data_IF_003274963580
#
_entry.id   IF_003274963580
#
_cell.length_a   1.000
_cell.length_b   1.000
_cell.length_c   1.000
_cell.angle_alpha   90.00
_cell.angle_beta   90.00
_cell.angle_gamma   90.00
#
_symmetry.space_group_name_H-M   'P 1'
#
loop_
_entity.id
_entity.type
_entity.pdbx_description
1 polymer ?
#
# COMPACT_ATOMS: atom_id res chain seq x y z
N UNK A 1 -19.38 30.42 11.37
CA UNK A 1 -20.90 29.48 10.82
C UNK A 1 -20.24 28.56 10.08
N UNK A 2 -19.80 27.36 10.29
CA UNK A 2 -19.75 26.22 9.85
C UNK A 2 -20.75 25.52 9.69
N UNK A 3 -20.93 25.37 7.87
CA UNK A 3 -22.24 24.94 7.34
C UNK A 3 -22.05 22.90 7.76
N UNK A 4 -23.02 22.31 8.13
CA UNK A 4 -23.23 20.73 8.42
C UNK A 4 -22.89 20.19 6.86
N UNK A 5 -21.71 19.55 6.56
CA UNK A 5 -21.73 19.06 5.40
C UNK A 5 -22.95 18.02 5.45
N UNK A 6 -23.68 18.13 4.18
CA UNK A 6 -24.92 17.18 3.58
C UNK A 6 -24.35 15.79 4.17
N UNK A 7 -25.24 15.26 4.86
CA UNK A 7 -25.19 13.31 4.83
C UNK A 7 -25.18 13.39 3.77
N UNK A 8 -24.24 12.20 2.72
CA UNK A 8 -24.14 11.05 1.49
C UNK A 8 -25.33 10.20 1.88
N UNK A 9 -25.69 10.10 0.68
CA UNK A 9 -26.75 8.32 1.03
C UNK A 9 -25.75 7.48 1.55
N UNK A 10 -26.26 6.88 2.55
CA UNK A 10 -25.54 5.57 3.23
C UNK A 10 -25.45 4.69 2.51
N UNK A 11 -24.42 4.17 1.99
CA UNK A 11 -24.01 2.94 1.26
C UNK A 11 -24.58 1.66 1.98
N UNK A 12 -25.23 0.59 1.61
CA UNK A 12 -25.76 -0.35 2.60
C UNK A 12 -24.48 -0.87 3.38
N UNK A 13 -24.65 -1.16 4.59
CA UNK A 13 -23.85 -2.04 5.63
C UNK A 13 -23.05 -3.27 5.22
N UNK A 14 -21.39 -3.29 4.98
CA UNK A 14 -20.66 -4.42 4.20
C UNK A 14 -20.68 -5.44 5.05
N UNK A 15 -20.27 -7.06 5.37
CA UNK A 15 -19.86 -7.77 6.04
C UNK A 15 -19.17 -7.11 7.06
N UNK A 16 -17.95 -6.36 7.01
CA UNK A 16 -17.01 -5.92 7.44
C UNK A 16 -17.58 -4.86 8.13
N UNK A 17 -18.71 -3.51 8.03
CA UNK A 17 -18.80 -3.08 9.17
C UNK A 17 -20.19 -3.49 9.88
N UNK A 18 -20.56 -5.03 9.61
CA UNK A 18 -21.44 -6.12 10.47
C UNK A 18 -20.69 -6.68 11.64
N UNK A 19 -19.73 -6.91 11.32
CA UNK A 19 -18.55 -7.56 12.22
C UNK A 19 -18.15 -7.12 13.20
N UNK A 20 -17.67 -5.31 12.55
CA UNK A 20 -17.06 -4.41 13.70
C UNK A 20 -18.16 -4.25 14.70
N UNK A 21 -19.57 -3.80 14.43
CA UNK A 21 -20.76 -3.70 15.15
C UNK A 21 -20.56 -5.07 16.36
N UNK A 22 -21.03 -6.13 15.33
CA UNK A 22 -20.73 -7.28 16.25
C UNK A 22 -20.03 -7.33 16.98
N UNK A 23 -19.23 -6.62 17.33
CA UNK A 23 -17.43 -6.73 18.26
C UNK A 23 -18.05 -5.20 19.13
N UNK A 24 -19.11 -4.91 18.99
CA UNK A 24 -19.33 -3.75 19.92
C UNK A 24 -18.51 -2.30 19.42
N UNK A 25 -18.36 -2.11 18.38
CA UNK A 25 -17.91 -0.89 17.50
C UNK A 25 -18.82 -0.15 17.05
N UNK A 26 -18.94 1.08 17.51
CA UNK A 26 -19.92 2.29 17.06
C UNK A 26 -19.80 2.10 15.36
N UNK A 27 -21.09 2.42 14.73
CA UNK A 27 -22.01 2.59 13.35
C UNK A 27 -20.80 3.53 12.46
N UNK A 28 -21.26 4.60 13.23
CA UNK A 28 -19.96 5.98 12.51
C UNK A 28 -18.52 5.46 13.03
N UNK A 29 -17.79 4.83 13.69
CA UNK A 29 -16.54 4.45 13.93
C UNK A 29 -16.24 3.29 12.64
N UNK A 30 -17.78 2.08 12.64
CA UNK A 30 -17.52 0.95 11.85
C UNK A 30 -17.45 1.54 10.12
N UNK A 31 -18.13 3.02 9.41
CA UNK A 31 -17.96 3.29 8.63
C UNK A 31 -16.64 3.76 8.09
N UNK A 32 -16.29 4.63 9.26
CA UNK A 32 -15.40 5.60 8.70
C UNK A 32 -13.92 4.71 8.66
N UNK A 33 -13.80 3.53 9.89
CA UNK A 33 -12.48 2.39 9.46
C UNK A 33 -12.48 2.14 7.67
N UNK A 34 -14.14 1.69 7.32
CA UNK A 34 -14.11 0.98 5.89
C UNK A 34 -13.84 1.71 5.09
N UNK A 35 -14.02 3.34 4.97
CA UNK A 35 -13.25 4.16 4.25
C UNK A 35 -12.11 4.37 4.04
N UNK A 36 -11.62 4.20 5.40
CA UNK A 36 -10.64 4.76 5.47
C UNK A 36 -9.56 3.16 4.93
N UNK A 37 -9.83 2.01 4.82
CA UNK A 37 -8.98 0.69 4.35
C UNK A 37 -9.41 0.84 3.10
N UNK A 38 -10.02 1.37 2.63
CA UNK A 38 -10.39 1.55 1.00
C UNK A 38 -9.78 2.31 0.46
N UNK A 39 -9.13 3.67 1.17
CA UNK A 39 -8.54 5.05 0.63
C UNK A 39 -7.07 4.51 1.15
N UNK A 40 -7.00 3.74 2.50
CA UNK A 40 -5.36 3.39 2.27
C UNK A 40 -5.19 2.18 1.16
N UNK A 41 -6.10 0.89 0.93
CA UNK A 41 -5.58 0.38 -0.15
C UNK A 41 -5.61 0.77 -1.45
N UNK A 42 -6.19 1.85 -1.47
CA UNK A 42 -6.12 2.35 -3.01
C UNK A 42 -4.54 3.57 -3.00
N UNK A 43 -4.27 3.66 -1.94
CA UNK A 43 -3.34 4.46 -2.42
C UNK A 43 -1.42 3.60 -2.00
N UNK A 44 -2.16 2.86 -1.04
CA UNK A 44 -1.28 1.46 -1.36
C UNK A 44 -0.77 0.67 -2.90
N UNK A 45 -1.67 0.34 -3.76
CA UNK A 45 -1.96 0.31 -4.53
C UNK A 45 -0.88 0.25 -5.76
N UNK A 46 -0.42 1.24 -5.89
CA UNK A 46 0.75 2.09 -6.56
C UNK A 46 1.57 2.33 -6.20
N UNK A 47 2.10 2.33 -5.03
CA UNK A 47 3.00 2.18 -4.00
C UNK A 47 4.44 1.02 -4.81
N UNK A 48 5.17 1.55 -5.36
CA UNK A 48 6.39 1.21 -5.83
C UNK A 48 7.06 0.31 -5.02
N UNK A 49 7.21 0.33 -3.77
CA UNK A 49 7.90 -0.27 -2.49
C UNK A 49 6.80 -1.54 -2.15
N UNK A 50 6.12 -2.00 -2.78
CA UNK A 50 4.79 -2.89 -2.91
C UNK A 50 4.50 -4.20 -4.38
N UNK A 51 4.85 -3.40 -5.00
CA UNK A 51 4.71 -3.75 -6.88
C UNK A 51 5.95 -5.06 -6.79
N UNK A 52 6.09 -5.62 -7.48
CA UNK A 52 6.92 -6.98 -7.66
C UNK A 52 8.35 -5.99 -8.25
N UNK A 53 9.58 -6.77 -8.33
CA UNK A 53 10.79 -6.00 -9.55
C UNK A 53 10.71 -6.58 -10.51
N UNK A 54 10.42 -5.56 -11.59
CA UNK A 54 10.37 -5.92 -13.23
C UNK A 54 12.05 -6.23 -13.66
N UNK A 55 11.92 -7.23 -14.34
CA UNK A 55 12.63 -7.77 -14.72
C UNK A 55 14.21 -7.06 -15.08
N UNK A 56 13.72 -5.17 -15.71
CA UNK A 56 14.88 -4.38 -15.90
C UNK A 56 15.46 -4.02 -14.57
N UNK A 57 14.81 -4.03 -13.79
CA UNK A 57 15.40 -3.56 -12.00
C UNK A 57 16.42 -4.83 -11.68
N UNK A 58 16.25 -6.03 -11.96
CA UNK A 58 16.49 -7.14 -11.19
C UNK A 58 17.69 -7.57 -12.21
N UNK A 59 17.56 -6.92 -13.62
CA UNK A 59 19.03 -6.99 -14.73
C UNK A 59 20.23 -6.29 -13.66
N UNK A 60 19.32 -5.21 -13.57
CA UNK A 60 20.33 -3.40 -13.76
C UNK A 60 21.07 -4.20 -12.05
N UNK A 61 20.45 -4.71 -10.86
CA UNK A 61 20.73 -4.93 -9.81
C UNK A 61 21.82 -5.44 -10.34
N UNK A 62 22.06 -6.86 -11.05
CA UNK A 62 22.51 -7.84 -10.97
C UNK A 62 23.97 -7.47 -11.72
N UNK A 63 23.92 -7.16 -12.67
CA UNK A 63 24.41 -6.24 -13.73
C UNK A 63 25.78 -5.68 -12.80
N UNK A 64 25.21 -4.30 -11.90
CA UNK A 64 25.80 -3.60 -11.02
C UNK A 64 26.59 -4.61 -10.16
N UNK A 65 26.07 -5.77 -9.31
CA UNK A 65 26.87 -6.63 -8.53
C UNK A 65 28.10 -7.38 -9.09
N UNK A 66 27.62 -8.44 -10.48
CA UNK A 66 28.91 -8.41 -11.10
C UNK A 66 29.87 -7.29 -11.57
N UNK A 67 29.67 -6.24 -12.05
CA UNK A 67 30.21 -5.08 -12.11
C UNK A 67 31.49 -4.97 -11.50
N UNK A 68 31.03 -4.87 -10.09
CA UNK A 68 31.40 -4.58 -8.89
C UNK A 68 32.67 -5.57 -8.33
N UNK A 69 32.25 -7.12 -8.50
CA UNK A 69 32.98 -8.04 -8.79
C UNK A 69 33.69 -8.26 -9.43
N UNK A 70 33.89 -8.27 -10.80
CA UNK A 70 34.56 -7.83 -11.78
C UNK A 70 36.32 -6.81 -11.46
N UNK A 71 35.03 -5.88 -11.05
CA UNK A 71 36.53 -4.45 -11.09
C UNK A 71 36.85 -4.85 -9.47
N UNK A 72 36.89 -5.52 -8.23
CA UNK A 72 37.74 -6.30 -7.47
C UNK A 72 38.50 -7.29 -7.76
N UNK A 73 38.04 -7.87 -8.37
CA UNK A 73 38.98 -8.64 -9.41
C UNK A 73 40.51 -8.28 -10.00
N UNK A 74 39.78 -7.24 -10.81
CA UNK A 74 41.07 -6.61 -11.64
C UNK A 74 42.22 -6.14 -10.76
N UNK A 75 41.62 -5.37 -9.91
CA UNK A 75 42.64 -4.78 -8.58
C UNK A 75 43.42 -5.73 -8.38
N UNK A 76 43.03 -7.20 -7.79
CA UNK A 76 43.80 -7.99 -7.36
C UNK A 76 44.84 -8.29 -8.19
N UNK A 77 44.53 -8.82 -9.66
CA UNK A 77 45.04 -8.91 -10.27
C UNK A 77 46.47 -8.45 -10.95
N UNK A 78 46.02 -6.63 -10.75
CA UNK A 78 47.12 -6.00 -10.97
C UNK A 78 48.37 -5.23 -10.08
#
# INVERSE_FOLDING_TARGET
MTSPRPDAPQAPATDFQEALRARGTDSAIAAELERRIELIEHEEYEDASRLPLTAREVVAYVGVTLGAIALGLLVVVL
#
